data_IF_320550427925
#
_entry.id   IF_320550427925
#
_cell.length_a   1.000
_cell.length_b   1.000
_cell.length_c   1.000
_cell.angle_alpha   90.00
_cell.angle_beta   90.00
_cell.angle_gamma   90.00
#
_symmetry.space_group_name_H-M   'P 1'
#
loop_
_entity.id
_entity.type
_entity.pdbx_description
1 polymer ?
#
# COMPACT_ATOMS: atom_id res chain seq x y z
N UNK A 1 -1.77 -27.40 -4.41
CA UNK A 1 -0.64 -27.22 -3.88
C UNK A 1 -1.01 -25.23 -3.92
N UNK A 2 -0.66 -24.56 -3.08
CA UNK A 2 -1.06 -23.23 -3.03
C UNK A 2 -0.81 -22.71 -4.07
N UNK A 3 -1.60 -21.80 -4.80
CA UNK A 3 -1.59 -21.27 -6.30
C UNK A 3 -0.63 -20.09 -6.36
N UNK A 4 -0.12 -19.93 -5.66
CA UNK A 4 1.12 -18.92 -5.15
C UNK A 4 2.51 -19.69 -5.15
N UNK A 5 3.53 -19.12 -5.66
CA UNK A 5 4.53 -19.93 -4.90
C UNK A 5 5.57 -19.24 -3.57
N UNK A 6 4.99 -18.97 -3.29
CA UNK A 6 6.09 -18.14 -1.83
C UNK A 6 5.12 -18.93 -0.39
N UNK A 7 4.66 -19.54 -0.25
CA UNK A 7 3.48 -20.40 0.48
C UNK A 7 4.63 -20.57 1.36
N UNK A 8 5.82 -21.43 0.87
CA UNK A 8 6.72 -22.01 2.16
C UNK A 8 7.42 -20.47 3.11
N UNK A 9 7.84 -19.62 1.74
CA UNK A 9 8.74 -18.14 2.14
C UNK A 9 7.48 -17.38 3.93
N UNK A 10 6.24 -17.77 3.08
CA UNK A 10 5.87 -17.08 4.36
C UNK A 10 4.72 -18.02 5.80
N UNK A 11 5.02 -19.28 5.24
CA UNK A 11 5.03 -20.34 6.55
C UNK A 11 6.37 -20.26 7.30
N UNK A 12 7.40 -19.89 6.59
CA UNK A 12 9.24 -20.04 7.02
C UNK A 12 8.72 -18.68 8.13
N UNK A 13 8.32 -17.14 7.32
CA UNK A 13 8.14 -16.22 8.54
C UNK A 13 7.44 -16.51 9.61
N UNK A 14 6.24 -16.74 9.41
CA UNK A 14 5.14 -16.95 10.54
C UNK A 14 6.21 -17.64 11.66
N UNK A 15 6.49 -19.25 11.21
CA UNK A 15 7.05 -19.99 12.30
C UNK A 15 8.45 -19.47 12.85
N UNK A 16 9.22 -18.68 12.00
CA UNK A 16 10.49 -17.99 12.95
C UNK A 16 10.15 -16.89 13.52
N UNK A 17 8.94 -16.18 13.07
CA UNK A 17 8.34 -14.90 14.39
C UNK A 17 7.75 -15.85 15.35
N UNK A 18 7.14 -16.82 15.64
CA UNK A 18 6.58 -17.38 16.51
C UNK A 18 7.52 -18.39 17.22
N UNK A 19 8.29 -18.42 16.96
CA UNK A 19 9.55 -19.10 17.41
C UNK A 19 10.61 -18.10 17.90
N UNK A 20 10.91 -16.60 17.30
CA UNK A 20 12.47 -16.19 18.52
C UNK A 20 11.56 -15.09 18.61
N UNK A 21 10.07 -15.06 18.56
CA UNK A 21 9.16 -13.32 18.87
C UNK A 21 9.08 -12.29 17.83
N UNK A 22 8.50 -11.42 18.19
CA UNK A 22 9.11 -10.31 17.90
C UNK A 22 8.25 -8.65 18.80
N UNK A 23 8.83 -7.63 18.26
CA UNK A 23 8.26 -6.59 19.34
C UNK A 23 6.64 -6.64 18.83
N UNK A 24 5.96 -5.85 20.07
CA UNK A 24 4.32 -5.60 19.64
C UNK A 24 4.63 -4.35 19.05
N UNK A 25 3.48 -4.04 17.90
CA UNK A 25 3.18 -3.07 17.02
C UNK A 25 3.15 -2.07 17.91
N UNK A 26 3.51 -0.65 17.25
CA UNK A 26 3.58 0.24 18.12
C UNK A 26 2.16 0.82 17.84
N UNK A 27 1.47 1.33 18.99
CA UNK A 27 0.38 1.85 19.63
C UNK A 27 -0.18 3.15 18.01
N UNK A 28 -1.47 2.73 17.43
CA UNK A 28 -1.76 4.22 16.99
C UNK A 28 -2.48 5.64 17.78
N UNK A 29 -1.56 6.54 17.29
CA UNK A 29 -1.60 7.90 18.04
C UNK A 29 -3.08 8.36 18.10
N UNK A 30 -3.38 9.37 18.84
CA UNK A 30 -4.37 9.85 19.14
C UNK A 30 -5.21 10.14 17.79
N UNK A 31 -6.87 10.29 17.64
CA UNK A 31 -7.36 10.63 16.77
C UNK A 31 -6.66 12.30 16.18
N UNK A 32 -6.72 12.38 14.99
CA UNK A 32 -5.51 14.21 14.37
C UNK A 32 -6.34 14.16 13.44
N UNK A 33 -6.89 15.02 13.06
CA UNK A 33 -7.23 16.19 11.58
C UNK A 33 -6.31 16.31 10.81
N UNK A 34 -5.97 15.73 10.03
CA UNK A 34 -4.44 16.06 8.94
C UNK A 34 -5.05 16.96 8.28
N UNK A 35 -4.64 18.22 7.79
CA UNK A 35 -4.56 19.23 6.70
C UNK A 35 -3.75 19.20 5.96
N UNK A 36 -4.16 18.20 5.07
CA UNK A 36 -3.52 18.00 3.51
C UNK A 36 -1.95 18.94 3.11
N UNK A 37 -1.15 18.79 3.03
CA UNK A 37 -0.07 19.22 2.40
C UNK A 37 0.65 20.41 3.70
N UNK A 38 0.00 20.63 4.73
CA UNK A 38 0.63 21.49 5.61
C UNK A 38 1.56 20.92 6.58
N UNK A 39 2.73 21.73 6.52
CA UNK A 39 4.03 20.62 7.25
C UNK A 39 4.23 20.47 8.97
N UNK A 40 4.48 19.60 9.59
CA UNK A 40 4.32 18.98 10.08
C UNK A 40 3.26 18.30 11.02
N UNK A 41 2.04 18.12 10.05
CA UNK A 41 1.02 17.65 10.75
C UNK A 41 1.26 15.98 10.59
N UNK A 42 2.31 15.55 10.38
CA UNK A 42 2.10 14.03 10.40
C UNK A 42 3.40 13.88 11.15
N UNK A 43 4.21 14.98 11.88
CA UNK A 43 5.25 14.63 12.98
C UNK A 43 5.02 13.88 14.44
N UNK A 44 3.49 13.76 14.75
CA UNK A 44 3.21 12.86 15.99
C UNK A 44 2.27 11.85 15.78
N UNK A 45 2.54 11.09 14.43
CA UNK A 45 1.28 10.45 13.87
C UNK A 45 2.24 9.01 14.34
N UNK A 46 1.72 7.96 14.57
CA UNK A 46 2.11 6.80 15.04
C UNK A 46 0.90 5.73 14.55
N UNK A 47 1.32 4.73 14.37
CA UNK A 47 3.11 4.50 14.04
C UNK A 47 3.43 4.86 12.43
N UNK A 48 4.77 4.46 12.60
CA UNK A 48 5.66 5.08 11.32
C UNK A 48 5.85 3.28 10.74
N UNK A 49 5.54 3.19 9.59
CA UNK A 49 5.57 2.43 9.08
C UNK A 49 6.73 2.28 7.88
N UNK A 50 7.89 1.80 8.41
CA UNK A 50 9.06 1.79 7.73
C UNK A 50 9.21 0.43 7.01
N UNK A 51 9.73 1.17 5.56
CA UNK A 51 10.00 0.10 4.52
C UNK A 51 11.27 0.29 4.01
N UNK A 52 12.45 -0.88 3.70
CA UNK A 52 14.03 -0.89 3.43
C UNK A 52 14.29 0.22 2.14
N UNK A 53 15.00 0.97 2.03
CA UNK A 53 15.58 1.90 0.85
C UNK A 53 15.86 0.65 -0.14
N UNK A 54 16.02 1.02 -1.59
CA UNK A 54 16.90 0.64 -2.84
C UNK A 54 16.49 -0.67 -3.30
N UNK A 55 14.85 -0.50 -3.31
CA UNK A 55 14.66 -1.45 -3.87
C UNK A 55 13.81 -1.62 -5.50
N UNK A 56 14.32 -0.27 -5.81
CA UNK A 56 13.80 0.42 -7.25
C UNK A 56 14.87 -0.05 -8.27
N UNK A 57 16.15 -0.45 -7.64
CA UNK A 57 17.43 -0.54 -8.71
C UNK A 57 16.71 -1.07 -9.74
N UNK A 58 17.13 -0.65 -11.18
CA UNK A 58 16.98 -1.78 -12.27
C UNK A 58 17.93 -2.68 -12.21
N UNK A 59 17.00 -4.19 -13.39
CA UNK A 59 18.08 -4.98 -12.93
C UNK A 59 18.13 -4.81 -14.73
N UNK A 60 19.78 -5.52 -14.88
CA UNK A 60 20.14 -5.65 -16.04
C UNK A 60 21.12 -6.74 -15.76
N UNK A 61 21.50 -7.77 -16.13
CA UNK A 61 22.04 -9.37 -16.19
C UNK A 61 22.26 -10.25 -16.40
N UNK A 62 22.96 -11.19 -17.18
CA UNK A 62 22.99 -11.97 -17.33
C UNK A 62 22.77 -13.16 -16.69
N UNK A 63 21.60 -14.00 -16.56
CA UNK A 63 21.59 -15.29 -16.24
C UNK A 63 22.18 -16.28 -16.34
N UNK A 64 21.27 -17.34 -16.10
CA UNK A 64 21.73 -19.19 -16.00
C UNK A 64 21.52 -19.34 -17.44
N UNK A 65 22.65 -20.32 -18.08
CA UNK A 65 22.43 -20.10 -19.64
C UNK A 65 22.46 -18.99 -20.35
N UNK A 66 21.57 -19.54 -21.84
CA UNK A 66 21.31 -18.03 -22.63
C UNK A 66 20.42 -17.52 -22.12
N UNK A 67 20.00 -17.45 -20.10
CA UNK A 67 19.13 -16.05 -19.88
C UNK A 67 19.37 -14.76 -19.81
N UNK A 68 18.55 -13.74 -20.23
CA UNK A 68 18.95 -12.47 -19.78
C UNK A 68 17.77 -11.71 -19.27
N UNK A 69 18.15 -11.13 -18.08
CA UNK A 69 17.02 -9.96 -17.28
C UNK A 69 17.43 -9.11 -17.23
N UNK A 70 16.17 -8.37 -17.82
CA UNK A 70 16.23 -6.85 -17.57
C UNK A 70 15.07 -6.34 -17.26
N UNK A 71 15.08 -5.38 -16.23
CA UNK A 71 13.80 -4.92 -15.54
C UNK A 71 13.69 -3.55 -15.00
N UNK A 72 13.39 -2.18 -15.70
CA UNK A 72 13.80 -0.92 -15.56
C UNK A 72 12.38 -0.96 -14.91
N UNK A 73 11.82 -1.20 -14.25
CA UNK A 73 10.47 -0.72 -13.91
C UNK A 73 10.14 0.00 -12.28
N UNK A 74 11.50 0.09 -12.14
CA UNK A 74 11.35 0.90 -10.68
C UNK A 74 11.72 2.38 -10.88
N UNK A 75 10.67 2.65 -10.16
CA UNK A 75 10.34 4.18 -10.13
C UNK A 75 10.45 4.97 -8.59
N UNK A 76 9.07 4.76 -8.11
CA UNK A 76 9.02 5.55 -6.52
C UNK A 76 9.55 4.23 -5.30
N UNK A 77 10.61 4.49 -5.24
CA UNK A 77 11.16 3.76 -3.50
C UNK A 77 10.38 4.29 -2.54
N UNK A 78 9.61 3.33 -2.09
CA UNK A 78 8.83 3.87 -0.76
C UNK A 78 9.56 3.62 0.12
N UNK A 79 9.56 4.40 1.19
CA UNK A 79 10.24 4.40 2.58
C UNK A 79 10.01 4.52 3.67
N UNK A 80 8.52 4.91 3.50
CA UNK A 80 7.32 5.06 4.87
C UNK A 80 6.18 5.36 4.44
N UNK A 81 5.19 5.13 5.19
CA UNK A 81 3.57 4.97 5.39
C UNK A 81 3.38 5.71 6.81
N UNK A 82 2.26 6.49 6.88
CA UNK A 82 1.14 6.73 8.02
C UNK A 82 0.16 7.09 7.96
N UNK A 83 -0.80 6.44 8.74
CA UNK A 83 -1.94 6.46 9.14
C UNK A 83 -2.86 7.32 10.36
N UNK A 84 -3.38 8.37 9.69
CA UNK A 84 -4.03 9.00 11.04
C UNK A 84 -5.51 9.13 10.48
N UNK A 85 -6.64 9.02 11.49
CA UNK A 85 -8.02 9.67 11.36
C UNK A 85 -8.42 10.63 12.06
N UNK A 86 -9.49 11.19 12.10
CA UNK A 86 -10.63 11.77 12.53
C UNK A 86 -12.42 11.28 12.60
N UNK A 87 -12.48 11.63 13.22
CA UNK A 87 -14.59 11.60 13.09
C UNK A 87 -15.01 11.16 11.84
N UNK A 88 -14.36 11.93 10.65
CA UNK A 88 -15.36 11.59 9.30
C UNK A 88 -14.28 11.12 8.14
N UNK A 89 -12.38 11.47 8.59
CA UNK A 89 -11.71 11.04 7.49
C UNK A 89 -10.97 9.98 8.13
N UNK A 90 -10.25 9.25 6.99
CA UNK A 90 -9.05 8.18 7.09
C UNK A 90 -8.05 8.96 6.31
N UNK A 91 -6.86 9.19 6.63
CA UNK A 91 -5.59 10.03 6.38
C UNK A 91 -4.61 9.26 6.15
N UNK A 92 -4.06 9.21 4.32
CA UNK A 92 -2.91 8.22 4.43
C UNK A 92 -1.94 8.95 4.35
N UNK A 93 -0.59 8.75 4.10
CA UNK A 93 0.53 9.41 4.02
C UNK A 93 1.79 8.15 3.32
N UNK A 94 2.58 8.71 2.40
CA UNK A 94 3.49 7.79 1.54
C UNK A 94 4.37 8.47 1.49
N UNK A 95 5.79 8.35 1.79
CA UNK A 95 6.92 8.90 1.46
C UNK A 95 8.01 8.47 0.46
N UNK A 96 8.60 8.83 -0.27
CA UNK A 96 9.67 8.11 -0.88
C UNK A 96 11.03 8.22 -1.15
N UNK A 97 12.15 7.62 -1.11
CA UNK A 97 13.52 7.87 -0.52
C UNK A 97 13.96 9.06 -1.27
N UNK A 98 13.59 8.88 -3.05
CA UNK A 98 13.18 10.31 -3.49
C UNK A 98 12.05 11.08 -3.72
N UNK A 99 12.06 12.38 -4.95
CA UNK A 99 10.99 13.00 -5.47
C UNK A 99 10.44 11.70 -5.80
N UNK A 100 8.72 11.84 -5.89
CA UNK A 100 7.67 11.30 -6.41
C UNK A 100 7.64 11.57 -7.94
N UNK A 101 7.77 10.26 -8.87
CA UNK A 101 7.25 10.54 -10.39
C UNK A 101 6.12 11.48 -10.60
N UNK A 102 5.85 11.97 -12.06
CA UNK A 102 5.14 11.92 -12.74
C UNK A 102 3.78 11.35 -12.36
N UNK A 103 2.35 11.66 -11.59
CA UNK A 103 1.16 11.04 -11.91
C UNK A 103 0.38 10.41 -12.95
N UNK A 104 0.63 10.57 -13.81
CA UNK A 104 0.12 11.10 -15.48
C UNK A 104 0.51 9.47 -15.85
N UNK A 105 1.50 8.83 -15.54
CA UNK A 105 1.94 7.23 -15.81
C UNK A 105 0.80 6.52 -14.95
N UNK A 106 0.50 5.13 -15.69
CA UNK A 106 -0.47 4.60 -15.03
C UNK A 106 -0.03 3.73 -13.94
N UNK A 107 -0.52 3.10 -12.85
CA UNK A 107 -0.29 2.55 -11.74
C UNK A 107 0.71 3.09 -11.06
N UNK A 108 0.40 4.13 -10.87
CA UNK A 108 1.42 5.41 -9.72
C UNK A 108 0.44 5.34 -8.29
N UNK A 109 1.59 4.96 -7.28
CA UNK A 109 1.08 5.06 -6.23
C UNK A 109 0.11 4.39 -5.73
N UNK A 110 -0.39 3.19 -5.99
CA UNK A 110 -1.74 2.35 -5.53
C UNK A 110 -1.84 2.37 -4.25
N UNK A 111 -3.18 2.24 -3.24
CA UNK A 111 -2.89 2.01 -2.18
C UNK A 111 -3.63 0.80 -1.98
N UNK A 112 -3.68 -0.42 -1.46
CA UNK A 112 -4.66 -1.65 -1.11
C UNK A 112 -4.66 -1.49 -0.08
N UNK A 113 -6.17 -1.71 0.45
CA UNK A 113 -6.63 -1.88 1.77
C UNK A 113 -7.50 -3.16 1.85
N UNK A 114 -7.75 -3.68 2.34
CA UNK A 114 -8.26 -4.86 3.11
C UNK A 114 -9.47 -4.87 4.43
N UNK A 115 -10.09 -4.16 4.73
CA UNK A 115 -10.41 -3.31 5.35
C UNK A 115 -11.62 -4.09 6.83
N UNK A 116 -11.73 -5.74 6.41
CA UNK A 116 -11.90 -6.27 7.60
C UNK A 116 -10.97 -7.32 8.28
N UNK A 117 -9.83 -7.75 7.09
CA UNK A 117 -8.60 -8.64 7.85
C UNK A 117 -9.12 -9.93 6.99
N UNK A 118 -10.35 -10.41 6.30
CA UNK A 118 -10.55 -11.40 5.82
C UNK A 118 -10.30 -11.68 4.39
N UNK A 119 -9.56 -12.24 4.43
CA UNK A 119 -8.98 -13.10 3.08
C UNK A 119 -9.79 -13.52 2.02
N UNK A 120 -10.96 -13.87 2.57
CA UNK A 120 -11.85 -14.55 1.62
C UNK A 120 -12.93 -13.25 0.75
N UNK A 121 -12.85 -11.58 0.95
CA UNK A 121 -13.03 -10.55 0.42
C UNK A 121 -12.27 -9.89 -0.16
N UNK A 122 -12.70 -9.71 -1.35
CA UNK A 122 -11.51 -8.83 -2.00
C UNK A 122 -10.94 -9.65 -3.01
N UNK A 123 -9.94 -9.03 -4.13
CA UNK A 123 -9.18 -9.41 -4.67
C UNK A 123 -7.70 -9.82 -3.80
N UNK A 124 -7.59 -10.55 -3.22
CA UNK A 124 -6.53 -11.29 -2.58
C UNK A 124 -7.23 -10.67 -1.14
N UNK A 125 -7.96 -10.61 -0.53
CA UNK A 125 -8.37 -10.09 0.67
C UNK A 125 -8.38 -8.11 0.51
N UNK A 126 -7.93 -7.60 -0.62
CA UNK A 126 -8.31 -5.78 -0.67
C UNK A 126 -9.62 -5.55 -1.03
N UNK A 127 -10.14 -5.24 -0.49
CA UNK A 127 -11.66 -4.85 -0.65
C UNK A 127 -11.89 -3.24 -1.32
N UNK A 128 -10.58 -2.30 -0.89
CA UNK A 128 -10.49 -1.60 -1.82
C UNK A 128 -9.57 -0.97 -2.65
N UNK A 129 -9.16 -0.14 -3.70
CA UNK A 129 -8.05 0.32 -3.92
C UNK A 129 -8.06 1.61 -4.73
N UNK A 130 -6.77 2.52 -4.00
CA UNK A 130 -6.76 3.66 -4.63
C UNK A 130 -5.91 3.99 -5.38
N UNK A 131 -6.00 5.08 -6.53
CA UNK A 131 -5.23 5.37 -7.42
C UNK A 131 -4.43 4.36 -8.69
N UNK A 132 -5.72 3.37 -9.07
CA UNK A 132 -5.65 2.09 -9.98
C UNK A 132 -5.25 3.23 -11.19
N UNK A 133 -7.10 3.74 -11.35
CA UNK A 133 -7.41 4.64 -12.23
C UNK A 133 -6.47 6.26 -11.73
N UNK A 134 -5.43 6.51 -12.56
CA UNK A 134 -4.41 8.01 -12.28
C UNK A 134 -5.34 8.73 -11.89
N UNK A 135 -4.86 9.67 -10.50
CA UNK A 135 -5.41 11.10 -10.32
C UNK A 135 -5.12 12.23 -11.59
N UNK A 136 -6.77 12.94 -11.27
CA UNK A 136 -6.98 14.17 -12.40
C UNK A 136 -7.15 15.05 -11.69
N UNK A 137 -6.28 15.98 -11.93
CA UNK A 137 -6.48 17.51 -10.79
C UNK A 137 -6.35 17.14 -9.68
N UNK A 138 -6.86 17.54 -8.74
CA UNK A 138 -6.38 17.42 -6.99
C UNK A 138 -7.60 15.97 -6.62
N UNK A 139 -8.03 15.23 -7.20
CA UNK A 139 -8.70 13.73 -6.57
C UNK A 139 -7.78 12.83 -7.23
N UNK A 140 -8.08 11.88 -6.11
CA UNK A 140 -7.58 10.31 -6.10
C UNK A 140 -9.10 9.66 -6.70
N UNK A 141 -9.04 8.69 -7.25
CA UNK A 141 -9.93 7.49 -7.28
C UNK A 141 -10.02 6.23 -6.17
N UNK A 142 -11.22 6.29 -5.43
CA UNK A 142 -11.18 5.31 -4.78
C UNK A 142 -12.22 4.26 -5.52
N UNK A 143 -11.85 2.84 -5.31
CA UNK A 143 -12.49 1.91 -6.06
C UNK A 143 -12.99 0.70 -5.20
N UNK A 144 -14.52 0.47 -4.98
CA UNK A 144 -14.15 -1.41 -4.09
C UNK A 144 -14.10 -2.30 -5.28
N UNK A 145 -13.75 -3.80 -4.35
CA UNK A 145 -13.36 -4.85 -5.32
C UNK A 145 -14.77 -5.37 -5.63
N UNK A 146 -15.15 -5.90 -6.99
CA UNK A 146 -16.21 -6.98 -7.25
C UNK A 146 -15.62 -8.58 -7.19
N UNK A 147 -16.76 -9.31 -6.80
CA UNK A 147 -16.76 -10.63 -6.74
C UNK A 147 -14.72 -10.91 -6.84
N UNK A 148 -14.32 -10.59 -5.81
CA UNK A 148 -13.19 -11.28 -5.77
C UNK A 148 -12.33 -11.36 -6.19
N UNK A 149 -12.31 -10.99 -7.25
CA UNK A 149 -11.31 -10.83 -9.34
C UNK A 149 -10.74 -9.47 -8.95
N UNK A 150 -9.83 -9.39 -9.95
CA UNK A 150 -9.57 -8.04 -10.34
C UNK A 150 -10.20 -7.05 -10.90
N UNK A 151 -11.56 -7.06 -10.64
CA UNK A 151 -12.64 -6.20 -11.11
C UNK A 151 -12.98 -4.68 -9.88
N UNK A 152 -12.94 -3.63 -9.94
CA UNK A 152 -13.11 -2.67 -9.47
C UNK A 152 -14.04 -1.59 -9.60
N UNK A 153 -14.98 -1.17 -8.66
CA UNK A 153 -16.05 -0.22 -9.21
C UNK A 153 -16.02 0.87 -8.24
N UNK A 154 -15.66 2.20 -9.12
CA UNK A 154 -15.61 3.60 -8.40
C UNK A 154 -16.38 3.97 -7.31
N UNK A 155 -16.11 3.93 -6.16
CA UNK A 155 -17.11 5.10 -5.47
C UNK A 155 -17.49 6.17 -4.17
N UNK A 156 -15.59 6.62 -4.44
CA UNK A 156 -15.62 7.74 -4.37
C UNK A 156 -14.64 8.73 -4.94
N UNK A 157 -14.69 9.82 -4.83
CA UNK A 157 -13.36 10.78 -5.57
C UNK A 157 -13.16 11.41 -3.83
N UNK A 158 -11.79 11.56 -3.77
CA UNK A 158 -11.60 12.36 -2.54
C UNK A 158 -10.10 13.21 -3.05
N UNK A 159 -9.75 14.05 -2.05
CA UNK A 159 -8.53 14.95 -2.34
C UNK A 159 -7.14 14.32 -1.92
N UNK A 160 -6.33 14.78 -2.80
CA UNK A 160 -4.63 14.85 -2.20
C UNK A 160 -3.93 15.81 -2.09
N UNK A 161 -2.51 15.58 -2.19
CA UNK A 161 -1.46 16.54 -2.38
C UNK A 161 0.11 15.72 -2.36
N UNK A 162 0.15 16.53 -3.13
CA UNK A 162 2.06 15.72 -3.74
C UNK A 162 2.85 16.70 -3.14
N UNK A 163 3.66 16.65 -2.43
CA UNK A 163 5.07 17.62 -1.90
C UNK A 163 6.22 16.92 -2.03
N UNK A 164 6.78 17.32 -3.19
CA UNK A 164 8.35 16.40 -3.23
C UNK A 164 8.71 14.95 -3.05
N UNK A 165 9.06 14.27 -2.31
CA UNK A 165 8.73 12.66 -1.67
C UNK A 165 7.66 12.30 -1.30
N UNK A 166 6.26 12.82 -0.72
CA UNK A 166 5.22 13.20 0.11
C UNK A 166 3.87 12.93 -1.11
N UNK A 167 3.20 12.16 -0.56
CA UNK A 167 1.74 11.94 -1.15
C UNK A 167 0.77 11.78 0.20
N UNK A 168 0.12 12.48 0.03
CA UNK A 168 -1.22 12.36 1.42
C UNK A 168 -2.60 12.64 0.93
N UNK A 169 -2.93 11.28 1.32
CA UNK A 169 -4.50 10.99 0.56
C UNK A 169 -5.85 11.28 1.98
N UNK A 170 -6.89 11.76 1.67
CA UNK A 170 -7.91 11.81 2.28
C UNK A 170 -8.91 10.83 2.17
N UNK A 171 -9.82 10.20 2.81
CA UNK A 171 -10.66 9.02 2.48
C UNK A 171 -11.85 9.22 3.14
N UNK A 172 -13.30 9.46 2.93
CA UNK A 172 -14.15 9.18 4.04
C UNK A 172 -14.20 7.94 4.66
N UNK A 173 -14.13 8.13 6.35
CA UNK A 173 -14.56 6.80 7.06
C UNK A 173 -15.94 6.02 6.31
N UNK A 174 -16.79 6.87 6.44
CA UNK A 174 -18.08 6.58 5.85
C UNK A 174 -18.12 5.17 4.37
N UNK A 175 -17.26 5.23 3.76
CA UNK A 175 -16.80 4.90 2.58
C UNK A 175 -15.91 3.28 2.90
N UNK A 176 -15.12 3.56 4.13
CA UNK A 176 -14.36 2.53 4.49
C UNK A 176 -14.89 1.45 5.18
N UNK A 177 -15.69 1.88 5.65
CA UNK A 177 -15.74 1.86 7.76
C UNK A 177 -17.02 0.50 7.73
N UNK A 178 -16.58 -0.54 8.55
CA UNK A 178 -17.88 -1.45 8.79
C UNK A 178 -18.28 -1.00 10.42
N UNK A 179 -19.60 -0.92 10.29
CA UNK A 179 -20.61 0.03 11.11
C UNK A 179 -20.43 -0.56 12.75
N UNK A 180 -20.23 0.38 13.59
CA UNK A 180 -19.83 0.32 15.05
C UNK A 180 -18.68 -0.43 15.67
N UNK A 181 -17.37 -0.19 14.62
CA UNK A 181 -16.35 -1.25 14.96
C UNK A 181 -15.29 -0.12 14.71
N UNK A 182 -14.32 -0.31 15.91
CA UNK A 182 -12.97 0.37 15.69
C UNK A 182 -12.08 -0.26 14.58
N UNK A 183 -11.09 0.46 13.74
CA UNK A 183 -10.79 0.37 12.40
C UNK A 183 -9.40 -0.23 12.97
N UNK A 184 -9.72 -2.08 11.98
CA UNK A 184 -8.35 -2.82 11.95
C UNK A 184 -8.43 -3.56 10.88
N UNK A 185 -7.73 -2.83 10.35
CA UNK A 185 -7.36 -3.13 8.64
C UNK A 185 -5.96 -3.66 8.04
N UNK A 186 -5.81 -3.76 7.04
CA UNK A 186 -4.05 -3.85 6.53
C UNK A 186 -4.46 -2.76 5.30
N UNK A 187 -2.98 -2.75 5.35
CA UNK A 187 -2.64 -2.28 4.04
C UNK A 187 -1.56 -2.24 3.21
N UNK A 188 -1.20 -1.68 2.15
CA UNK A 188 -0.20 -1.87 1.40
C UNK A 188 0.04 -0.46 0.16
N UNK A 189 1.12 -0.17 0.17
CA UNK A 189 1.35 0.99 -1.24
C UNK A 189 2.13 -0.15 -2.14
N UNK A 190 1.80 0.40 -3.65
CA UNK A 190 2.50 -0.44 -4.90
C UNK A 190 2.46 0.11 -5.32
N UNK A 191 4.04 1.19 -6.37
CA UNK A 191 4.10 1.37 -7.42
C UNK A 191 4.25 0.50 -8.79
N UNK A 192 3.97 0.71 -9.73
CA UNK A 192 4.63 0.51 -10.39
C UNK A 192 4.25 -1.22 -11.26
N UNK A 193 3.20 -1.42 -10.62
CA UNK A 193 2.54 -3.19 -11.29
C UNK A 193 2.52 -3.06 -12.31
N UNK A 194 3.19 -4.09 -13.41
CA UNK A 194 2.88 -4.73 -14.89
C UNK A 194 2.20 -5.32 -14.76
N UNK A 195 1.67 -7.06 -14.40
CA UNK A 195 0.75 -7.59 -14.68
C UNK A 195 -0.55 -7.50 -13.73
N UNK A 196 -1.74 -6.06 -13.97
CA UNK A 196 -2.76 -6.17 -13.18
C UNK A 196 -3.71 -7.27 -13.17
N UNK A 197 -3.99 -7.72 -11.67
CA UNK A 197 -4.56 -8.61 -10.98
C UNK A 197 -3.63 -9.69 -11.03
N UNK A 198 -2.37 -10.22 -10.81
CA UNK A 198 -1.34 -10.99 -10.55
C UNK A 198 -0.44 -10.62 -9.10
N UNK A 199 -0.82 -11.34 -8.34
CA UNK A 199 -0.44 -10.81 -7.26
C UNK A 199 1.23 -11.04 -6.66
N UNK A 200 1.44 -11.93 -7.49
CA UNK A 200 2.86 -12.14 -7.50
C UNK A 200 3.89 -10.54 -8.36
N UNK A 201 3.20 -10.18 -9.10
CA UNK A 201 4.13 -8.79 -9.40
C UNK A 201 4.46 -7.82 -8.31
N UNK A 202 4.18 -8.14 -7.14
CA UNK A 202 4.52 -7.37 -6.07
C UNK A 202 5.59 -7.68 -5.45
N UNK A 203 6.53 -9.05 -5.98
CA UNK A 203 7.76 -9.18 -5.73
C UNK A 203 8.48 -8.73 -7.21
N UNK A 204 8.40 -8.53 -7.52
CA UNK A 204 9.21 -8.23 -9.78
C UNK A 204 9.33 -6.79 -9.60
N UNK A 205 8.28 -5.93 -10.17
CA UNK A 205 7.83 -4.61 -10.36
C UNK A 205 7.74 -3.61 -9.74
N UNK A 206 8.14 -2.56 -10.18
CA UNK A 206 8.15 -1.17 -8.85
C UNK A 206 8.60 -1.35 -7.86
N UNK A 207 7.78 -0.79 -7.36
CA UNK A 207 8.45 -1.35 -5.17
C UNK A 207 6.66 -1.26 -4.98
N UNK A 208 6.92 -2.13 -3.84
CA UNK A 208 5.62 -2.71 -2.94
C UNK A 208 6.06 -2.58 -1.59
N UNK A 209 5.30 -1.82 -0.82
CA UNK A 209 5.85 -1.26 0.45
C UNK A 209 4.60 -2.07 1.54
N UNK A 210 4.77 -2.83 2.25
CA UNK A 210 5.76 -3.98 2.37
C UNK A 210 5.62 -5.06 1.71
N UNK A 211 7.39 -5.06 1.19
CA UNK A 211 7.07 -6.26 0.09
C UNK A 211 6.51 -7.20 0.03
N UNK A 212 5.96 -7.52 -1.20
CA UNK A 212 5.86 -8.95 -1.48
C UNK A 212 4.13 -9.12 -1.21
N UNK A 213 3.84 -10.31 -0.18
CA UNK A 213 2.29 -10.50 0.40
C UNK A 213 2.51 -9.72 1.77
N UNK A 214 3.32 -9.30 2.20
CA UNK A 214 3.38 -8.65 3.61
C UNK A 214 2.09 -7.56 3.83
N UNK A 215 1.76 -7.59 4.40
CA UNK A 215 0.49 -6.03 5.16
C UNK A 215 1.05 -5.09 6.08
N UNK A 216 0.68 -3.83 6.18
CA UNK A 216 1.15 -2.99 7.19
C UNK A 216 0.01 -3.12 7.94
N UNK A 217 -0.33 -3.28 9.51
CA UNK A 217 -1.79 -3.08 10.05
C UNK A 217 -1.74 -1.97 10.95
N UNK A 218 -3.10 -1.56 10.68
CA UNK A 218 -3.43 -0.64 11.27
C UNK A 218 -4.21 -1.16 12.61
N UNK A 219 -4.41 -1.00 13.32
CA UNK A 219 -5.63 -1.52 14.59
C UNK A 219 -5.81 -0.13 15.67
N UNK A 220 -6.88 0.51 15.98
CA UNK A 220 -7.49 1.31 17.05
C UNK A 220 -7.76 0.62 18.06
#
# INVERSE_FOLDING_TARGET
WGDKGDVYYLQLIDNVRKFKGMNPPEKVSAPKTIKLGKPGEWDNVAPAYNHYKGNTSHRDHVGRNNTYYTNNTGRNDIVKAKVARDNQFLYFYVETAEKLSSHKESNWMLLFIDIDRDKSTGWNGYDYIVNRKSPTGKTVVIEKNIGNRWEWEEVERSSYVVKDNRLEIKIDRKTVRQDGKPLNFEFKWNDNMQENGNIMDFYVNGDTAPGGRFNFVYCE
#
